data_IF_754236691734
#
_entry.id   IF_754236691734
#
_cell.length_a   1.000
_cell.length_b   1.000
_cell.length_c   1.000
_cell.angle_alpha   90.00
_cell.angle_beta   90.00
_cell.angle_gamma   90.00
#
_symmetry.space_group_name_H-M   'P 1'
#
loop_
_entity.id
_entity.type
_entity.pdbx_description
1 polymer ?
#
# COMPACT_ATOMS: atom_id res chain seq x y z
N UNK A 1 7.42 3.37 0.84
CA UNK A 1 7.25 1.73 1.42
C UNK A 1 7.81 2.11 2.81
N UNK A 2 7.11 1.63 3.86
CA UNK A 2 8.13 1.13 4.72
C UNK A 2 8.38 -0.40 5.25
N UNK A 3 9.63 -0.35 6.05
CA UNK A 3 10.74 -1.50 6.66
C UNK A 3 9.75 -2.90 6.92
N UNK A 4 8.56 -2.84 7.76
CA UNK A 4 7.40 -3.58 8.03
C UNK A 4 6.81 -4.23 7.00
N UNK A 5 6.18 -3.09 5.88
CA UNK A 5 5.59 -3.45 4.71
C UNK A 5 6.21 -4.42 3.58
N UNK A 6 7.68 -4.28 3.53
CA UNK A 6 8.40 -4.85 2.53
C UNK A 6 8.76 -6.16 3.01
N UNK A 7 9.17 -6.28 4.63
CA UNK A 7 8.89 -7.73 5.40
C UNK A 7 7.74 -8.26 4.96
N UNK A 8 6.42 -7.84 4.99
CA UNK A 8 5.17 -8.63 4.57
C UNK A 8 5.30 -8.89 3.25
N UNK A 9 5.46 -8.40 2.34
CA UNK A 9 5.11 -8.52 0.55
C UNK A 9 6.28 -9.71 0.73
N UNK A 10 7.40 -9.52 1.22
CA UNK A 10 8.41 -10.58 0.92
C UNK A 10 8.30 -11.71 1.92
N UNK A 11 7.14 -12.08 2.95
CA UNK A 11 6.27 -13.36 3.96
C UNK A 11 5.64 -13.69 2.66
N UNK A 12 4.86 -12.85 1.82
CA UNK A 12 3.85 -13.46 0.53
C UNK A 12 4.53 -14.03 -0.43
N UNK A 13 5.98 -13.96 -0.71
CA UNK A 13 6.59 -14.22 -1.59
C UNK A 13 6.70 -13.53 -3.12
N UNK A 14 5.98 -11.65 -2.85
CA UNK A 14 5.59 -10.79 -3.84
C UNK A 14 6.42 -10.34 -4.83
N UNK A 15 5.91 -10.28 -5.92
CA UNK A 15 7.00 -9.51 -7.17
C UNK A 15 5.99 -8.33 -7.38
N UNK A 16 6.48 -7.62 -8.28
CA UNK A 16 6.37 -6.05 -8.47
C UNK A 16 4.84 -6.39 -9.15
N UNK A 17 4.64 -6.93 -9.74
CA UNK A 17 3.18 -7.80 -10.56
C UNK A 17 2.40 -7.36 -9.65
N UNK A 18 2.62 -8.06 -8.84
CA UNK A 18 1.31 -8.52 -7.51
C UNK A 18 0.93 -6.55 -6.92
N UNK A 19 2.03 -6.36 -6.62
CA UNK A 19 2.21 -4.71 -6.41
C UNK A 19 1.04 -3.78 -7.27
N UNK A 20 0.80 -4.26 -8.56
CA UNK A 20 0.22 -3.69 -9.54
C UNK A 20 -1.39 -3.69 -9.62
N UNK A 21 -1.55 -5.78 -9.43
CA UNK A 21 -2.86 -6.02 -9.40
C UNK A 21 -3.61 -5.63 -7.80
N UNK A 22 -2.81 -5.25 -7.55
CA UNK A 22 -3.07 -4.17 -5.64
C UNK A 22 -3.83 -3.49 -6.05
N UNK A 23 -3.00 -2.31 -6.73
CA UNK A 23 -3.40 -0.74 -7.29
C UNK A 23 -4.80 -0.66 -8.06
N UNK A 24 -5.17 -1.54 -8.91
CA UNK A 24 -5.57 -2.02 -10.17
C UNK A 24 -7.17 -2.46 -9.11
N UNK A 25 -6.74 -3.15 -7.98
CA UNK A 25 -7.92 -3.59 -7.31
C UNK A 25 -8.53 -2.84 -6.66
N UNK A 26 -7.29 -1.74 -5.87
CA UNK A 26 -7.76 -0.86 -4.90
C UNK A 26 -8.36 0.50 -6.23
N UNK A 27 -8.37 0.94 -7.21
CA UNK A 27 -8.63 1.72 -8.13
C UNK A 27 -10.19 1.39 -8.38
N UNK A 28 -10.44 0.17 -8.51
CA UNK A 28 -12.15 -0.95 -8.71
C UNK A 28 -12.75 -0.91 -7.70
N UNK A 29 -12.11 -0.86 -6.47
CA UNK A 29 -12.92 -1.39 -5.52
C UNK A 29 -12.70 -0.05 -3.98
N UNK A 30 -12.01 0.92 -4.36
CA UNK A 30 -11.70 2.01 -3.41
C UNK A 30 -12.97 1.93 -2.22
N UNK A 31 -12.03 1.71 -1.26
CA UNK A 31 -12.57 2.77 0.19
C UNK A 31 -11.59 3.97 0.36
N UNK A 32 -11.74 4.99 0.13
CA UNK A 32 -11.35 6.15 0.09
C UNK A 32 -11.15 6.75 1.99
N UNK A 33 -9.94 6.74 2.38
CA UNK A 33 -9.88 6.96 4.08
C UNK A 33 -10.13 8.74 4.14
N UNK A 34 -9.56 9.64 3.58
CA UNK A 34 -8.95 10.67 3.34
C UNK A 34 -7.81 11.38 2.99
N UNK A 35 -8.33 12.67 2.81
CA UNK A 35 -7.00 13.27 2.62
C UNK A 35 -5.72 13.72 3.72
N UNK A 36 -4.55 13.39 4.01
CA UNK A 36 -3.99 13.58 4.93
C UNK A 36 -2.21 14.35 4.28
N UNK A 37 -1.80 14.46 5.62
CA UNK A 37 -0.25 15.39 5.17
C UNK A 37 0.74 14.25 5.88
N UNK A 38 1.77 13.87 4.67
CA UNK A 38 2.49 12.61 4.97
C UNK A 38 3.82 13.05 4.76
N UNK A 39 4.69 12.60 5.76
CA UNK A 39 6.20 12.87 5.82
C UNK A 39 6.70 12.37 4.80
N UNK A 40 7.64 12.26 3.84
CA UNK A 40 8.43 11.85 2.51
C UNK A 40 9.89 11.42 3.14
N UNK A 41 10.23 10.37 3.52
CA UNK A 41 11.42 10.51 4.08
C UNK A 41 11.96 11.31 5.32
N UNK A 42 12.32 10.73 6.34
CA UNK A 42 13.09 11.74 7.46
C UNK A 42 12.35 12.88 8.09
N UNK A 43 10.88 12.90 8.24
CA UNK A 43 10.54 13.82 8.22
C UNK A 43 10.66 15.54 7.61
N UNK A 44 11.97 15.43 6.81
CA UNK A 44 11.86 16.96 6.09
C UNK A 44 11.03 17.37 4.97
N UNK A 45 10.28 16.33 4.42
CA UNK A 45 9.42 16.38 3.25
C UNK A 45 8.17 16.26 4.15
N UNK A 46 6.99 17.41 3.36
CA UNK A 46 5.66 16.55 3.32
C UNK A 46 5.04 17.11 2.72
N UNK A 47 4.25 15.67 2.33
CA UNK A 47 3.15 15.74 0.78
C UNK A 47 1.76 15.87 1.32
N UNK A 48 1.20 16.76 0.84
CA UNK A 48 -0.57 16.69 0.81
C UNK A 48 -0.68 14.76 -0.17
N UNK A 49 -1.50 14.11 0.63
CA UNK A 49 -1.44 13.15 -0.13
C UNK A 49 -3.73 12.30 0.04
N UNK A 50 -3.83 11.56 -0.67
CA UNK A 50 -4.88 10.89 -0.33
C UNK A 50 -4.76 9.35 -0.47
N UNK A 51 -5.19 8.93 0.81
CA UNK A 51 -5.66 7.65 1.51
C UNK A 51 -6.55 7.05 0.75
N UNK A 52 -6.25 5.89 0.54
CA UNK A 52 -7.35 4.22 0.34
C UNK A 52 -6.85 3.31 0.71
N UNK A 53 -7.72 2.78 1.03
CA UNK A 53 -7.69 1.02 1.66
C UNK A 53 -8.56 0.10 1.07
N UNK A 54 -7.36 -1.26 1.19
CA UNK A 54 -8.66 -2.07 0.01
C UNK A 54 -8.04 -3.63 1.45
N UNK A 55 -9.25 -4.69 1.21
CA UNK A 55 -8.59 -5.79 1.94
C UNK A 55 -8.85 -6.65 0.86
N UNK A 56 -7.92 -8.48 0.55
CA UNK A 56 -8.26 -8.72 -0.22
C UNK A 56 -7.71 -10.14 0.55
N UNK A 57 -8.19 -11.41 0.00
CA UNK A 57 -7.86 -12.92 1.12
C UNK A 57 -6.85 -13.03 0.18
N UNK A 58 -5.53 -13.36 1.00
CA UNK A 58 -4.08 -13.83 -0.12
C UNK A 58 -3.66 -15.49 0.29
N UNK A 59 -3.77 -16.24 -0.44
CA UNK A 59 -3.10 -17.01 0.19
C UNK A 59 -1.17 -16.88 0.26
N UNK A 60 -0.81 -17.43 1.57
CA UNK A 60 0.18 -17.33 2.15
C UNK A 60 0.76 -18.56 1.68
N UNK A 61 2.85 -18.76 1.38
CA UNK A 61 3.27 -19.67 0.77
C UNK A 61 3.00 -20.99 1.89
N UNK A 62 2.41 -21.00 3.18
CA UNK A 62 2.26 -22.05 3.63
C UNK A 62 1.59 -22.90 3.60
N UNK A 63 0.38 -22.29 2.82
CA UNK A 63 -0.71 -22.69 2.21
C UNK A 63 -2.09 -22.39 2.62
N UNK A 64 -2.06 -21.33 3.84
CA UNK A 64 -3.10 -20.69 4.65
C UNK A 64 -3.48 -19.64 3.99
N UNK A 65 -4.96 -19.46 4.06
CA UNK A 65 -5.49 -18.13 3.57
C UNK A 65 -5.40 -16.78 4.54
N UNK A 66 -4.86 -15.76 4.32
CA UNK A 66 -5.00 -14.67 4.85
C UNK A 66 -5.57 -13.54 4.69
N UNK A 67 -6.61 -12.31 5.28
CA UNK A 67 -6.83 -11.20 4.82
C UNK A 67 -5.87 -10.10 4.82
N UNK A 68 -5.16 -9.59 3.83
CA UNK A 68 -4.09 -8.79 4.08
C UNK A 68 -4.71 -7.24 3.89
N UNK A 69 -4.30 -6.32 4.59
CA UNK A 69 -4.60 -5.37 4.43
C UNK A 69 -3.94 -4.10 3.50
N UNK A 70 -4.36 -3.71 2.41
CA UNK A 70 -3.45 -2.87 1.26
C UNK A 70 -4.00 -1.43 1.54
N UNK A 71 -2.77 -0.58 1.95
CA UNK A 71 -2.84 0.82 2.02
C UNK A 71 -2.21 1.80 0.75
N UNK A 72 -3.18 2.68 0.04
CA UNK A 72 -2.38 3.51 -1.16
C UNK A 72 -2.59 5.07 -0.53
N UNK A 73 -1.20 5.48 -0.72
CA UNK A 73 -1.23 6.86 -0.65
C UNK A 73 -0.66 7.42 -2.14
N UNK A 74 -1.19 8.10 -2.45
CA UNK A 74 -0.57 9.00 -3.22
C UNK A 74 -0.77 10.59 -3.39
N UNK A 75 0.53 11.52 -4.23
CA UNK A 75 0.89 12.61 -4.07
C UNK A 75 1.02 12.94 -5.21
N UNK A 76 0.82 14.18 -5.71
CA UNK A 76 1.09 15.04 -6.83
C UNK A 76 2.38 16.38 -5.97
N UNK A 77 3.85 15.94 -6.90
CA UNK A 77 4.87 17.04 -6.49
C UNK A 77 4.59 18.18 -7.23
N UNK A 78 5.23 19.09 -6.96
CA UNK A 78 5.12 20.69 -7.61
C UNK A 78 5.38 20.87 -9.15
N UNK A 79 6.15 19.65 -9.13
CA UNK A 79 6.62 19.48 -11.15
C UNK A 79 5.92 18.52 -11.81
N UNK A 80 4.41 17.89 -11.09
CA UNK A 80 3.82 17.05 -11.65
C UNK A 80 3.49 15.39 -11.49
N UNK A 81 4.75 15.45 -10.62
CA UNK A 81 5.50 13.91 -10.53
C UNK A 81 4.64 13.31 -9.71
N UNK A 82 4.19 12.21 -10.52
CA UNK A 82 3.24 11.02 -8.94
C UNK A 82 4.10 10.18 -8.28
N UNK A 83 3.84 10.74 -6.71
CA UNK A 83 4.43 9.77 -5.47
C UNK A 83 3.55 8.92 -5.55
N UNK A 84 3.92 7.22 -5.42
CA UNK A 84 3.14 6.38 -4.92
C UNK A 84 3.46 5.68 -3.54
N UNK A 85 2.78 5.46 -3.06
CA UNK A 85 3.56 4.40 -1.61
C UNK A 85 1.95 3.50 -1.66
N UNK A 86 2.46 2.37 -1.35
CA UNK A 86 1.78 1.12 -1.42
C UNK A 86 2.48 0.69 -0.01
N UNK A 87 1.67 0.66 0.85
CA UNK A 87 2.22 -0.72 2.13
C UNK A 87 0.85 -1.61 2.38
N UNK A 88 1.76 -2.80 2.66
CA UNK A 88 0.74 -3.94 2.92
C UNK A 88 0.80 -4.60 4.30
N UNK A 89 -0.18 -5.03 5.19
CA UNK A 89 -0.47 -5.55 6.57
C UNK A 89 -0.98 -6.41 6.54
N UNK A 90 -0.18 -7.67 7.21
CA UNK A 90 -0.49 -8.96 7.21
C UNK A 90 -1.44 -8.78 8.86
N UNK A 91 -2.73 -8.85 8.54
CA UNK A 91 -3.66 -9.02 9.73
C UNK A 91 -3.79 -10.72 10.62
N UNK A 92 -2.94 -10.76 11.81
CA UNK A 92 -2.93 -12.59 11.97
C UNK A 92 -4.43 -12.37 12.62
N UNK A 93 -5.78 -13.14 11.84
CA UNK A 93 -6.53 -13.83 12.87
C UNK A 93 -6.30 -14.66 13.78
#
# INVERSE_FOLDING_TARGET
>A
MTHRSRQDMQGLGWAISDVAEVIEGILGAVSYLGSEWCALSGNATMAACDAYHYRRRERVPAGMEMTCEYYLKWAIGQNGDLLLLVSCHLSRG
#
